data_IF_823171618900
#
_entry.id   IF_823171618900
#
_cell.length_a   1.000
_cell.length_b   1.000
_cell.length_c   1.000
_cell.angle_alpha   90.00
_cell.angle_beta   90.00
_cell.angle_gamma   90.00
#
_symmetry.space_group_name_H-M   'P 1'
#
loop_
_entity.id
_entity.type
_entity.pdbx_description
1 polymer ?
#
# COMPACT_ATOMS: atom_id res chain seq x y z
N UNK A 1 -11.30 -40.81 -47.73
CA UNK A 1 -11.00 -39.25 -46.82
C UNK A 1 -11.70 -38.85 -45.45
N UNK A 2 -10.60 -39.44 -44.51
CA UNK A 2 -11.97 -39.08 -42.85
C UNK A 2 -11.18 -37.43 -42.49
N UNK A 3 -12.40 -36.98 -42.51
CA UNK A 3 -12.31 -35.51 -41.84
C UNK A 3 -12.59 -35.86 -40.34
N UNK A 4 -11.28 -35.70 -39.71
CA UNK A 4 -11.21 -35.60 -38.18
C UNK A 4 -11.15 -34.17 -37.85
N UNK A 5 -12.30 -33.86 -37.20
CA UNK A 5 -12.74 -32.39 -36.51
C UNK A 5 -12.50 -32.44 -35.39
N UNK A 6 -10.89 -31.93 -35.25
CA UNK A 6 -10.25 -31.56 -33.96
C UNK A 6 -11.31 -30.62 -33.00
N UNK A 7 -11.80 -31.50 -31.89
CA UNK A 7 -12.89 -30.30 -30.96
C UNK A 7 -11.42 -29.33 -30.71
N UNK A 8 -11.45 -28.18 -30.79
CA UNK A 8 -10.42 -26.95 -30.09
C UNK A 8 -11.01 -27.10 -28.59
N UNK A 9 -10.74 -27.70 -27.15
CA UNK A 9 -10.98 -27.67 -25.72
C UNK A 9 -10.91 -26.05 -25.48
N UNK A 10 -12.62 -25.33 -25.34
CA UNK A 10 -12.48 -24.54 -24.91
C UNK A 10 -12.68 -24.34 -23.47
N UNK A 11 -11.93 -25.05 -22.55
CA UNK A 11 -12.12 -25.07 -21.26
C UNK A 11 -11.51 -23.89 -20.54
N UNK A 12 -10.96 -22.91 -20.84
CA UNK A 12 -10.27 -22.05 -20.76
C UNK A 12 -11.39 -20.53 -20.15
N UNK A 13 -12.43 -20.90 -21.17
CA UNK A 13 -13.65 -19.77 -20.83
C UNK A 13 -14.54 -20.10 -19.22
N UNK A 14 -14.82 -21.42 -19.10
CA UNK A 14 -15.80 -21.97 -18.47
C UNK A 14 -14.81 -21.56 -17.03
N UNK A 15 -13.79 -21.53 -16.92
CA UNK A 15 -13.30 -21.41 -15.24
C UNK A 15 -13.18 -19.90 -15.75
N UNK A 16 -12.89 -19.22 -16.28
CA UNK A 16 -13.00 -17.65 -16.10
C UNK A 16 -14.48 -16.95 -15.68
N UNK A 17 -15.41 -17.50 -16.59
CA UNK A 17 -16.93 -17.17 -16.34
C UNK A 17 -17.19 -18.15 -14.36
N UNK A 18 -16.38 -18.71 -14.14
CA UNK A 18 -16.76 -19.60 -12.64
C UNK A 18 -16.22 -18.58 -11.95
N UNK A 19 -15.46 -18.13 -12.34
CA UNK A 19 -14.25 -16.98 -11.08
C UNK A 19 -14.59 -15.95 -11.01
N UNK A 20 -15.24 -15.32 -12.32
CA UNK A 20 -15.86 -13.85 -12.11
C UNK A 20 -17.27 -13.91 -11.10
N UNK A 21 -17.97 -15.06 -11.28
CA UNK A 21 -18.97 -14.95 -10.75
C UNK A 21 -18.59 -15.01 -9.19
N UNK A 22 -17.68 -16.02 -9.16
CA UNK A 22 -17.16 -15.91 -7.49
C UNK A 22 -16.76 -14.70 -6.76
N UNK A 23 -16.50 -14.30 -7.72
CA UNK A 23 -15.80 -12.76 -7.52
C UNK A 23 -17.07 -11.66 -7.18
N UNK A 24 -18.21 -11.61 -7.97
CA UNK A 24 -19.45 -11.47 -7.88
C UNK A 24 -20.17 -11.36 -6.55
N UNK A 25 -20.32 -12.77 -6.29
CA UNK A 25 -21.08 -13.43 -5.03
C UNK A 25 -20.27 -12.57 -4.18
N UNK A 26 -18.94 -12.94 -3.84
CA UNK A 26 -18.23 -12.05 -2.82
C UNK A 26 -18.26 -10.84 -2.68
N UNK A 27 -18.77 -10.21 -3.67
CA UNK A 27 -18.74 -8.35 -4.00
C UNK A 27 -19.84 -8.57 -3.29
N UNK A 28 -20.79 -9.03 -3.47
CA UNK A 28 -22.23 -8.51 -3.22
C UNK A 28 -22.47 -9.15 -1.52
N UNK A 29 -21.77 -10.20 -1.26
CA UNK A 29 -21.76 -10.53 0.69
C UNK A 29 -21.28 -9.01 1.28
N UNK A 30 -20.17 -8.47 0.37
CA UNK A 30 -19.13 -7.65 1.36
C UNK A 30 -19.92 -6.22 0.92
N UNK A 31 -20.79 -6.40 0.47
CA UNK A 31 -21.79 -4.82 0.10
C UNK A 31 -22.49 -4.56 1.18
N UNK A 32 -23.18 -6.25 1.38
CA UNK A 32 -24.02 -6.44 2.76
C UNK A 32 -23.34 -6.25 3.81
N UNK A 33 -22.37 -6.23 4.56
CA UNK A 33 -21.62 -5.88 5.53
C UNK A 33 -21.62 -4.76 6.38
N UNK A 34 -22.26 -4.54 7.50
CA UNK A 34 -22.25 -3.27 7.97
C UNK A 34 -20.72 -2.72 9.09
N UNK A 35 -20.31 -4.09 9.32
CA UNK A 35 -19.12 -3.86 10.43
C UNK A 35 -18.09 -3.98 9.54
N UNK A 36 -17.96 -4.85 9.01
CA UNK A 36 -16.70 -5.74 8.15
C UNK A 36 -16.05 -5.15 7.10
N UNK A 37 -16.73 -4.20 6.50
CA UNK A 37 -16.54 -2.89 5.13
C UNK A 37 -16.68 -1.71 5.73
N UNK A 38 -15.81 -0.85 4.94
CA UNK A 38 -15.62 0.58 5.22
C UNK A 38 -16.99 1.35 4.60
N UNK A 39 -17.30 2.46 5.05
CA UNK A 39 -18.54 3.02 4.53
C UNK A 39 -18.60 3.75 3.38
N UNK A 40 -17.53 3.77 2.88
CA UNK A 40 -17.06 4.50 1.31
C UNK A 40 -17.08 3.00 0.37
N UNK A 41 -17.41 1.47 0.60
CA UNK A 41 -17.08 0.61 -0.35
C UNK A 41 -18.74 0.38 -0.08
N UNK A 42 -19.78 0.31 -0.18
CA UNK A 42 -21.54 0.41 -0.06
C UNK A 42 -21.57 -0.29 -0.80
N UNK A 43 -21.13 -0.44 -2.25
CA UNK A 43 -21.96 -0.61 -3.68
C UNK A 43 -21.21 -1.96 -4.28
N UNK A 44 -21.79 -2.63 -4.74
CA UNK A 44 -21.26 -4.47 -5.39
C UNK A 44 -20.06 -3.51 -5.95
N UNK A 45 -20.22 -3.00 -7.21
CA UNK A 45 -19.42 -2.61 -7.77
C UNK A 45 -18.01 -2.04 -7.14
N UNK A 46 -17.83 -1.03 -6.05
CA UNK A 46 -16.97 -0.64 -5.18
C UNK A 46 -16.15 -2.05 -4.73
N UNK A 47 -17.20 -3.05 -4.26
CA UNK A 47 -16.65 -4.34 -3.27
C UNK A 47 -16.04 -5.26 -4.54
N UNK A 48 -16.59 -5.00 -5.56
CA UNK A 48 -16.14 -6.14 -6.70
C UNK A 48 -14.66 -5.84 -6.94
N UNK A 49 -14.23 -4.16 -7.08
CA UNK A 49 -13.04 -3.75 -7.57
C UNK A 49 -12.28 -4.12 -6.51
N UNK A 50 -12.50 -4.05 -5.15
CA UNK A 50 -11.77 -4.75 -4.07
C UNK A 50 -11.33 -6.09 -4.51
N UNK A 51 -12.33 -7.04 -4.48
CA UNK A 51 -12.54 -8.22 -4.75
C UNK A 51 -11.03 -8.69 -5.76
N UNK A 52 -11.07 -8.12 -6.86
CA UNK A 52 -10.37 -8.26 -8.13
C UNK A 52 -9.14 -7.76 -7.41
N UNK A 53 -8.83 -6.47 -6.73
CA UNK A 53 -7.64 -6.30 -7.23
C UNK A 53 -7.04 -7.16 -5.79
N UNK A 54 -7.74 -7.70 -5.07
CA UNK A 54 -6.96 -8.73 -3.62
C UNK A 54 -6.78 -9.97 -4.50
N UNK A 55 -6.80 -10.21 -5.59
CA UNK A 55 -7.16 -11.78 -5.85
C UNK A 55 -6.27 -11.74 -6.75
N UNK A 56 -5.27 -10.20 -7.24
CA UNK A 56 -4.44 -9.92 -8.07
C UNK A 56 -3.49 -9.84 -7.13
N UNK A 57 -3.31 -9.32 -5.97
CA UNK A 57 -1.95 -9.18 -4.77
C UNK A 57 -2.46 -10.67 -4.24
N UNK A 58 -3.08 -11.67 -3.69
CA UNK A 58 -3.18 -12.99 -3.39
C UNK A 58 -3.28 -12.40 -1.91
N UNK A 59 -4.02 -11.53 -1.66
CA UNK A 59 -4.66 -11.52 -0.25
C UNK A 59 -6.19 -11.31 0.22
N UNK A 60 -6.62 -11.82 1.28
CA UNK A 60 -7.96 -11.55 1.61
C UNK A 60 -8.60 -9.97 1.28
N UNK A 61 -9.89 -10.04 0.94
CA UNK A 61 -10.36 -9.21 -0.10
C UNK A 61 -11.14 -8.10 1.42
N UNK A 62 -11.49 -8.60 2.21
CA UNK A 62 -12.24 -7.99 3.53
C UNK A 62 -11.01 -6.66 4.54
N UNK A 63 -9.69 -7.79 4.61
CA UNK A 63 -8.15 -7.10 5.26
C UNK A 63 -8.03 -6.04 4.17
N UNK A 64 -7.91 -6.31 3.02
CA UNK A 64 -8.07 -5.20 2.32
C UNK A 64 -8.66 -3.76 2.32
N UNK A 65 -10.19 -4.10 1.71
CA UNK A 65 -11.12 -2.87 2.02
C UNK A 65 -10.70 -2.22 3.51
N UNK A 66 -10.45 -3.36 4.32
CA UNK A 66 -10.09 -2.46 6.21
C UNK A 66 -9.15 -1.07 5.74
N UNK A 67 -8.31 -1.40 4.79
CA UNK A 67 -6.98 -0.65 4.61
C UNK A 67 -6.89 0.49 3.59
N UNK A 68 -8.15 0.35 3.14
CA UNK A 68 -8.95 1.37 1.82
C UNK A 68 -9.23 2.64 2.52
N UNK A 69 -9.27 3.66 2.19
CA UNK A 69 -9.73 5.17 2.07
C UNK A 69 -10.17 5.64 1.17
N UNK A 70 -10.87 7.02 1.67
CA UNK A 70 -11.32 7.64 0.31
C UNK A 70 -10.60 9.51 0.50
N UNK A 71 -10.02 9.74 -0.54
CA UNK A 71 -9.69 11.15 -0.90
C UNK A 71 -9.88 12.26 -1.99
N UNK A 72 -10.73 13.06 -1.58
CA UNK A 72 -11.28 13.90 -2.81
C UNK A 72 -11.48 13.41 -3.91
N UNK A 73 -12.39 11.81 -3.52
CA UNK A 73 -13.24 11.08 -4.57
C UNK A 73 -12.37 10.11 -4.83
N UNK A 74 -11.03 10.08 -4.24
CA UNK A 74 -10.00 8.70 -5.14
C UNK A 74 -9.87 7.76 -4.09
N UNK A 75 -9.79 6.72 -4.44
CA UNK A 75 -9.56 5.48 -4.01
C UNK A 75 -8.35 5.64 -3.41
N UNK A 76 -8.32 5.00 -1.99
CA UNK A 76 -6.84 5.01 -1.88
C UNK A 76 -5.98 3.62 -0.26
N UNK A 77 -5.08 3.89 -0.43
CA UNK A 77 -4.81 2.73 0.36
C UNK A 77 -3.52 2.99 1.28
N UNK A 78 -3.97 2.39 2.79
CA UNK A 78 -3.04 2.72 3.51
C UNK A 78 -1.85 2.20 3.17
N UNK A 79 -0.23 3.01 3.93
CA UNK A 79 1.11 2.76 3.91
C UNK A 79 1.56 1.38 4.57
N UNK A 80 0.53 0.86 5.29
CA UNK A 80 0.86 -0.66 5.85
C UNK A 80 0.41 -1.90 4.82
N UNK A 81 -0.46 -1.09 4.05
CA UNK A 81 -1.25 -2.48 3.04
C UNK A 81 -0.26 -2.25 2.11
N UNK A 82 0.15 -1.26 1.61
CA UNK A 82 1.38 -1.04 0.45
C UNK A 82 2.47 -1.60 0.67
N UNK A 83 3.12 -1.52 1.96
CA UNK A 83 4.32 -2.24 2.16
C UNK A 83 3.80 -4.17 2.15
N UNK A 84 3.22 -3.98 3.05
CA UNK A 84 2.71 -5.77 2.66
C UNK A 84 2.84 -6.38 1.23
N UNK A 85 2.22 -4.71 0.36
CA UNK A 85 1.77 -5.73 -1.13
C UNK A 85 3.52 -5.98 -1.80
N UNK A 86 4.27 -5.05 -1.43
CA UNK A 86 5.36 -4.82 -1.90
C UNK A 86 5.97 -6.21 -1.03
N UNK A 87 6.34 -6.54 -0.24
CA UNK A 87 7.27 -7.31 0.58
C UNK A 87 6.65 -9.12 0.49
N UNK A 88 5.54 -8.89 -0.44
CA UNK A 88 4.70 -9.88 -0.92
C UNK A 88 4.75 -10.73 -2.57
N UNK A 89 4.60 -9.43 -2.70
CA UNK A 89 4.35 -9.87 -4.74
C UNK A 89 5.66 -8.93 -5.26
N UNK A 90 6.63 -8.41 -4.78
CA UNK A 90 7.73 -8.05 -5.71
C UNK A 90 8.87 -9.18 -5.76
N UNK A 91 9.68 -9.35 -7.23
CA UNK A 91 10.84 -10.24 -7.24
C UNK A 91 11.64 -10.21 -7.17
N UNK A 92 11.70 -10.23 -5.29
CA UNK A 92 12.65 -10.00 -4.44
C UNK A 92 13.11 -11.56 -3.76
N UNK A 93 14.66 -12.07 -3.38
CA UNK A 93 14.96 -12.78 -2.72
C UNK A 93 14.84 -12.81 -1.18
N UNK A 94 14.89 -11.54 -0.42
CA UNK A 94 14.22 -11.19 0.88
C UNK A 94 13.44 -10.07 0.92
N UNK A 95 12.71 -9.92 2.04
CA UNK A 95 11.76 -8.87 2.43
C UNK A 95 12.87 -7.79 2.41
N UNK A 96 12.03 -6.37 2.22
CA UNK A 96 12.69 -5.36 2.18
C UNK A 96 13.44 -5.27 3.70
N UNK A 97 14.49 -4.41 3.27
CA UNK A 97 15.25 -4.44 4.92
C UNK A 97 15.67 -2.67 5.19
N UNK A 98 15.65 -2.77 6.01
CA UNK A 98 15.29 -1.34 6.92
C UNK A 98 17.10 -0.48 7.18
N UNK A 99 17.54 0.48 7.22
CA UNK A 99 18.72 0.83 8.17
C UNK A 99 18.25 2.16 8.21
N UNK A 100 18.64 2.93 9.25
CA UNK A 100 18.15 3.87 9.68
C UNK A 100 19.25 4.50 9.91
N UNK A 101 19.53 6.49 9.53
CA UNK A 101 20.55 6.67 9.51
C UNK A 101 20.27 8.35 10.11
N UNK A 102 21.20 8.56 11.00
CA UNK A 102 21.25 9.64 11.77
C UNK A 102 21.16 9.62 13.22
N UNK A 103 20.60 10.70 13.83
CA UNK A 103 20.30 10.69 15.25
C UNK A 103 19.14 11.37 15.07
N UNK A 104 18.08 10.43 15.62
CA UNK A 104 16.87 10.23 15.93
C UNK A 104 15.97 11.23 16.96
N UNK A 105 16.88 11.26 17.88
CA UNK A 105 16.72 11.68 19.47
C UNK A 105 15.74 13.23 19.46
N UNK A 106 16.32 14.01 18.19
CA UNK A 106 16.02 15.46 18.61
C UNK A 106 14.50 15.38 17.66
N UNK A 107 14.01 14.28 16.82
CA UNK A 107 12.84 13.80 15.93
C UNK A 107 11.54 13.51 17.16
N UNK A 108 12.19 12.36 17.28
CA UNK A 108 11.12 11.05 18.11
C UNK A 108 10.42 12.30 19.69
N UNK A 109 9.71 12.25 19.50
CA UNK A 109 8.71 12.31 20.60
C UNK A 109 8.73 13.99 20.86
N UNK A 110 9.58 14.35 19.44
CA UNK A 110 9.50 16.04 19.45
C UNK A 110 7.87 17.21 18.56
N UNK A 111 6.40 17.24 19.63
CA UNK A 111 5.58 17.25 18.97
C UNK A 111 4.87 18.58 19.25
N UNK A 112 4.08 19.14 18.59
CA UNK A 112 3.27 19.89 19.13
C UNK A 112 1.90 19.97 18.96
N UNK A 113 1.12 20.26 19.54
CA UNK A 113 -0.82 19.79 19.70
C UNK A 113 -1.39 21.27 18.42
N UNK A 114 -2.29 20.84 17.54
CA UNK A 114 -2.79 21.67 16.31
C UNK A 114 -4.20 21.66 16.85
N UNK A 115 -4.98 22.41 16.82
CA UNK A 115 -6.32 22.18 16.67
C UNK A 115 -7.45 22.53 15.20
N UNK A 116 -7.90 21.70 14.59
CA UNK A 116 -8.60 21.50 13.89
C UNK A 116 -9.63 22.71 13.73
N UNK A 117 -10.36 22.92 12.33
CA UNK A 117 -11.29 23.93 12.20
C UNK A 117 -12.58 23.32 12.86
N UNK A 118 -12.82 22.23 13.13
CA UNK A 118 -13.76 21.07 13.76
C UNK A 118 -13.42 21.44 15.04
N UNK A 119 -12.35 21.97 15.84
CA UNK A 119 -12.14 22.22 17.39
C UNK A 119 -11.61 20.76 17.25
N UNK A 120 -11.10 19.55 16.56
CA UNK A 120 -10.49 18.67 17.32
C UNK A 120 -8.84 18.84 17.16
N UNK A 121 -8.35 18.73 18.62
CA UNK A 121 -6.55 18.46 18.78
C UNK A 121 -5.48 17.39 18.37
N UNK A 122 -4.87 17.53 17.80
CA UNK A 122 -3.85 16.65 17.06
C UNK A 122 -2.73 17.21 17.03
N UNK A 123 -2.06 16.45 17.07
CA UNK A 123 -0.02 16.39 17.68
C UNK A 123 0.24 16.28 16.23
N UNK A 124 1.05 17.13 15.80
CA UNK A 124 1.95 17.06 14.86
C UNK A 124 3.40 17.11 15.20
N UNK A 125 4.14 16.64 14.31
CA UNK A 125 6.05 16.78 14.67
C UNK A 125 6.35 17.93 14.42
N UNK A 126 6.75 18.53 15.68
CA UNK A 126 7.66 20.33 15.58
C UNK A 126 9.25 20.34 15.51
N UNK A 127 9.64 18.80 14.59
CA UNK A 127 10.93 19.12 14.61
C UNK A 127 11.52 20.52 14.07
N UNK A 128 12.58 20.84 13.83
CA UNK A 128 13.25 21.83 13.05
C UNK A 128 13.52 21.15 11.77
N UNK A 129 14.33 21.86 10.76
CA UNK A 129 14.66 21.32 9.78
C UNK A 129 16.37 21.00 10.27
N UNK A 130 17.14 21.74 11.50
CA UNK A 130 18.33 21.18 12.17
C UNK A 130 18.45 19.68 12.73
N UNK A 131 16.76 19.64 13.57
CA UNK A 131 16.53 18.56 14.09
C UNK A 131 16.66 17.52 13.49
N UNK A 132 16.11 17.46 12.06
CA UNK A 132 16.34 16.81 10.81
C UNK A 132 17.45 16.46 9.80
N UNK A 133 18.23 16.88 10.18
CA UNK A 133 19.34 17.28 9.60
C UNK A 133 20.70 16.14 9.77
N UNK A 134 20.32 14.85 8.53
CA UNK A 134 21.05 13.82 8.58
C UNK A 134 20.25 12.16 8.96
N UNK A 135 19.00 12.64 9.35
CA UNK A 135 17.74 11.67 9.55
C UNK A 135 17.76 11.26 8.16
N UNK A 136 17.42 9.79 8.41
CA UNK A 136 16.91 9.35 6.78
C UNK A 136 16.78 7.56 7.03
N UNK A 137 16.18 6.93 6.03
CA UNK A 137 16.05 5.43 6.08
C UNK A 137 16.81 5.31 4.55
N UNK A 138 17.83 3.83 4.54
CA UNK A 138 17.88 3.36 3.25
C UNK A 138 16.78 1.84 3.43
N UNK A 139 16.64 1.54 2.75
CA UNK A 139 15.90 0.41 1.89
C UNK A 139 16.47 -0.08 1.35
N UNK A 140 16.81 -1.36 1.27
CA UNK A 140 17.04 -2.49 -0.16
C UNK A 140 16.40 -3.67 -0.01
N UNK A 141 16.53 -3.85 -1.01
CA UNK A 141 16.61 -5.84 -1.22
C UNK A 141 17.08 -6.20 -2.46
N UNK A 142 17.25 -7.12 -2.75
CA UNK A 142 17.93 -8.27 -3.99
C UNK A 142 16.79 -8.70 -4.68
N UNK A 143 16.83 -8.21 -6.05
CA UNK A 143 16.11 -8.67 -6.74
C UNK A 143 16.42 -10.28 -7.73
N UNK A 144 15.31 -11.03 -7.89
CA UNK A 144 14.96 -11.97 -7.89
C UNK A 144 16.16 -12.24 -9.23
N UNK A 145 17.44 -13.06 -8.99
CA UNK A 145 18.20 -13.58 -10.85
C UNK A 145 19.78 -12.41 -10.28
N UNK A 146 19.30 -11.60 -9.13
CA UNK A 146 20.53 -10.45 -9.23
C UNK A 146 21.74 -10.69 -7.57
N UNK A 147 22.41 -10.10 -7.67
CA UNK A 147 23.64 -10.65 -6.63
C UNK A 147 23.57 -9.48 -5.12
N UNK A 148 23.51 -8.37 -6.47
CA UNK A 148 23.45 -7.03 -5.55
C UNK A 148 22.33 -6.59 -5.13
N UNK A 149 21.92 -6.03 -3.72
CA UNK A 149 20.95 -5.11 -3.78
C UNK A 149 20.60 -4.31 -4.56
N UNK A 150 19.28 -3.88 -4.41
CA UNK A 150 19.01 -2.43 -4.81
C UNK A 150 18.42 -1.35 -3.69
N UNK A 151 19.12 -0.32 -3.61
CA UNK A 151 19.11 0.56 -2.63
C UNK A 151 18.15 1.62 -3.35
N UNK A 152 17.61 2.23 -1.83
CA UNK A 152 16.86 3.57 -2.07
C UNK A 152 17.34 4.42 -0.61
N UNK A 153 17.91 5.20 -0.59
CA UNK A 153 18.20 6.27 0.78
C UNK A 153 17.00 7.46 0.36
N UNK A 154 16.17 7.45 1.55
CA UNK A 154 15.47 8.68 1.76
C UNK A 154 15.33 9.31 2.99
N UNK A 155 16.25 11.10 2.80
CA UNK A 155 16.00 11.69 4.07
C UNK A 155 15.17 12.32 4.43
N UNK A 156 14.87 12.55 6.03
CA UNK A 156 13.49 12.90 6.14
C UNK A 156 13.46 14.01 6.02
N UNK A 157 14.30 15.29 6.14
CA UNK A 157 14.05 16.30 5.48
C UNK A 157 13.35 16.25 3.67
N UNK A 158 13.79 15.92 2.94
CA UNK A 158 13.29 15.43 1.50
C UNK A 158 11.60 14.70 1.72
N UNK A 159 10.83 15.00 2.45
CA UNK A 159 9.37 14.31 2.86
C UNK A 159 8.87 15.67 3.99
N UNK A 160 8.18 17.06 2.47
CA UNK A 160 7.60 17.86 2.79
C UNK A 160 5.86 17.56 2.99
N UNK A 161 5.38 16.62 2.28
CA UNK A 161 3.96 16.49 3.03
C UNK A 161 4.24 15.29 3.83
N UNK A 162 3.16 15.15 4.85
CA UNK A 162 3.37 14.53 6.13
C UNK A 162 1.80 14.73 6.80
N UNK A 163 0.94 14.13 5.96
CA UNK A 163 -0.30 14.29 6.09
C UNK A 163 -1.14 13.31 7.17
N UNK A 164 -0.65 12.47 7.68
CA UNK A 164 -0.64 12.03 8.96
C UNK A 164 -0.22 12.18 10.38
N UNK A 165 -0.60 12.11 11.07
CA UNK A 165 -0.75 12.24 12.65
C UNK A 165 0.35 11.39 12.97
N UNK A 166 0.57 9.79 12.18
CA UNK A 166 1.36 9.11 12.75
C UNK A 166 3.17 9.79 12.55
N UNK A 167 2.77 10.84 11.54
CA UNK A 167 4.14 11.49 11.49
C UNK A 167 4.60 12.10 12.83
N UNK A 168 4.04 12.44 13.68
CA UNK A 168 4.25 12.57 14.74
C UNK A 168 4.21 11.76 16.04
N UNK A 169 3.96 10.20 15.87
CA UNK A 169 3.86 9.27 16.83
C UNK A 169 5.27 8.52 16.33
N UNK A 170 5.16 7.98 15.10
CA UNK A 170 6.35 6.96 14.73
C UNK A 170 6.88 7.68 13.35
N UNK A 171 7.97 8.57 13.02
CA UNK A 171 8.80 9.28 11.84
C UNK A 171 9.57 8.41 11.45
N UNK A 172 9.93 7.56 12.43
CA UNK A 172 10.90 6.07 11.46
C UNK A 172 9.54 4.84 10.59
N UNK A 173 8.80 4.93 11.05
CA UNK A 173 8.10 3.71 10.75
C UNK A 173 7.10 4.73 9.47
N UNK A 174 6.83 5.84 9.41
CA UNK A 174 6.31 6.70 8.40
C UNK A 174 7.45 6.73 7.09
N UNK A 175 8.28 6.97 7.61
CA UNK A 175 9.51 7.25 6.53
C UNK A 175 10.15 5.52 6.27
N UNK A 176 9.68 4.64 6.78
CA UNK A 176 9.99 3.65 5.95
C UNK A 176 9.11 3.00 5.10
N UNK A 177 7.83 3.38 5.27
CA UNK A 177 6.62 3.07 4.89
C UNK A 177 6.49 3.89 3.42
N UNK A 178 6.87 5.07 3.46
CA UNK A 178 7.17 5.94 2.09
C UNK A 178 8.88 5.42 1.36
N UNK A 179 9.92 4.85 1.82
CA UNK A 179 10.84 4.97 0.96
C UNK A 179 10.80 3.60 0.57
N UNK A 180 10.03 2.41 1.33
CA UNK A 180 9.34 0.90 0.73
C UNK A 180 8.83 1.36 -0.49
N UNK A 181 7.68 2.38 -0.41
CA UNK A 181 6.68 2.90 -2.14
C UNK A 181 7.76 3.49 -2.89
N UNK A 182 8.47 4.36 -2.63
CA UNK A 182 9.49 5.03 -3.65
C UNK A 182 10.08 3.99 -4.21
N UNK A 183 11.16 2.91 -3.72
CA UNK A 183 11.64 2.07 -4.13
C UNK A 183 11.17 0.85 -5.04
N UNK A 184 9.80 0.60 -4.98
CA UNK A 184 8.70 -0.07 -5.45
C UNK A 184 8.61 0.73 -6.98
N UNK A 185 8.31 1.87 -6.63
CA UNK A 185 8.11 2.77 -8.07
C UNK A 185 9.13 2.34 -8.75
N UNK A 186 10.97 2.45 -8.33
CA UNK A 186 11.86 2.87 -9.25
C UNK A 186 12.15 1.31 -9.74
N UNK A 187 11.87 0.16 -8.83
CA UNK A 187 12.40 -1.34 -9.12
C UNK A 187 11.32 -2.24 -9.66
N UNK A 188 10.36 -2.36 -9.03
CA UNK A 188 8.99 -3.02 -9.42
C UNK A 188 7.73 -2.09 -9.58
N UNK A 189 7.63 -1.05 -10.41
CA UNK A 189 6.30 -0.43 -10.18
C UNK A 189 4.64 -1.16 -10.35
N UNK A 190 5.15 -1.93 -11.13
CA UNK A 190 4.38 -3.03 -11.33
C UNK A 190 3.02 -4.11 -10.30
N UNK A 191 4.03 -4.00 -9.32
CA UNK A 191 3.81 -4.59 -7.98
C UNK A 191 2.56 -3.80 -7.48
N UNK A 192 2.59 -2.04 -7.54
CA UNK A 192 1.71 -1.37 -7.06
C UNK A 192 0.96 -0.39 -7.94
N UNK A 193 0.84 -0.59 -9.67
CA UNK A 193 0.04 -0.51 -10.21
C UNK A 193 -1.12 0.39 -9.28
N UNK A 194 -1.58 1.51 -9.90
CA UNK A 194 -3.10 2.08 -9.12
C UNK A 194 -3.23 2.49 -7.71
N UNK A 195 -2.22 1.66 -7.26
CA UNK A 195 -2.30 2.12 -6.03
C UNK A 195 -1.63 3.60 -5.61
N UNK A 196 -2.79 4.35 -4.78
CA UNK A 196 -2.57 5.58 -4.34
C UNK A 196 -2.45 5.92 -2.75
N UNK A 197 -1.66 6.94 -1.93
CA UNK A 197 -1.53 6.86 -0.88
C UNK A 197 -1.90 8.76 -0.53
N UNK A 198 -1.72 8.66 0.53
CA UNK A 198 -1.86 9.93 1.22
C UNK A 198 -0.55 10.97 1.25
N UNK A 199 0.28 10.74 0.45
CA UNK A 199 1.58 11.23 0.13
C UNK A 199 1.78 11.67 -0.80
N UNK A 200 0.82 11.68 -1.75
CA UNK A 200 0.84 11.78 -3.22
C UNK A 200 -0.20 13.27 -3.29
#
# INVERSE_FOLDING_TARGET
MKNTLVASNNNSDVGSYTELEGMMNLARLMATSKVTIPTHLKNEGDCLAIVMQSAQWGMNPFSVAQKTFLLNGVLGYESQLVSAIINKNAPIKQRLQYEFIGNWDKVIGNTKEKTSQKGNTYRVNASTPADEKGCGVKVSATMNGENKPRELTLMFAQVTLRNSTLWAEDPKQQLAYLAAKKWARLYCPDVILGVYTKDE
#
